data_IF_534692318555
#
_entry.id   IF_534692318555
#
_cell.length_a   1.000
_cell.length_b   1.000
_cell.length_c   1.000
_cell.angle_alpha   90.00
_cell.angle_beta   90.00
_cell.angle_gamma   90.00
#
_symmetry.space_group_name_H-M   'P 1'
#
loop_
_entity.id
_entity.type
_entity.pdbx_description
1 polymer ?
#
# COMPACT_ATOMS: atom_id res chain seq x y z
N UNK A 1 3.08 24.36 25.06
CA UNK A 1 2.84 21.89 25.10
C UNK A 1 2.08 22.01 23.62
N UNK A 2 2.89 21.27 22.98
CA UNK A 2 1.83 20.42 22.09
C UNK A 2 1.15 19.63 22.54
N UNK A 3 0.49 20.32 21.00
CA UNK A 3 -1.43 19.05 20.82
C UNK A 3 -0.94 18.54 19.61
N UNK A 4 -0.25 17.13 19.77
CA UNK A 4 0.13 16.43 18.73
C UNK A 4 -1.56 15.56 18.52
N UNK A 5 -1.53 16.39 16.88
CA UNK A 5 -2.93 15.65 15.94
C UNK A 5 -2.34 14.47 15.42
N UNK A 6 -2.39 12.93 16.35
CA UNK A 6 -1.88 11.87 15.73
C UNK A 6 -3.10 11.54 15.29
N UNK A 7 -3.60 11.91 14.06
CA UNK A 7 -4.74 10.89 13.52
C UNK A 7 -4.71 9.18 13.44
N UNK A 8 -5.68 8.70 14.27
CA UNK A 8 -5.61 7.58 14.61
C UNK A 8 -6.51 6.83 13.54
N UNK A 9 -5.73 6.37 12.31
CA UNK A 9 -6.66 5.63 11.26
C UNK A 9 -7.39 4.86 11.96
N UNK A 10 -8.66 4.90 12.35
CA UNK A 10 -9.97 3.85 12.25
C UNK A 10 -10.21 2.65 10.96
N UNK A 11 -9.03 1.65 11.18
CA UNK A 11 -9.35 0.63 10.29
C UNK A 11 -10.30 0.27 10.11
N UNK A 12 -11.56 0.38 10.59
CA UNK A 12 -12.91 -0.06 10.34
C UNK A 12 -13.82 0.60 9.32
N UNK A 13 -12.98 1.43 8.48
CA UNK A 13 -14.27 2.29 8.02
C UNK A 13 -13.09 2.72 6.39
N UNK A 14 -12.58 1.55 6.07
CA UNK A 14 -11.40 1.71 4.92
C UNK A 14 -12.73 1.78 3.42
N UNK A 15 -13.02 2.77 2.60
CA UNK A 15 -13.62 2.37 1.86
C UNK A 15 -12.70 1.97 0.26
N UNK A 16 -13.05 1.71 -0.39
CA UNK A 16 -12.65 1.21 -1.45
C UNK A 16 -12.02 2.47 -2.51
N UNK A 17 -12.68 3.79 -2.19
CA UNK A 17 -11.75 5.14 -2.87
C UNK A 17 -10.62 5.60 -2.31
N UNK A 18 -10.89 4.90 -0.97
CA UNK A 18 -9.99 6.05 0.27
C UNK A 18 -8.48 5.29 -0.33
N UNK A 19 -7.81 6.69 -0.44
CA UNK A 19 -6.42 7.33 -0.99
C UNK A 19 -5.54 6.93 0.26
N UNK A 20 -4.61 5.55 -0.13
CA UNK A 20 -3.70 5.57 0.86
C UNK A 20 -2.25 5.86 0.60
N UNK A 21 -2.05 7.02 1.47
CA UNK A 21 -0.79 7.35 0.64
C UNK A 21 0.25 6.27 1.00
N UNK A 22 1.61 6.03 0.04
CA UNK A 22 2.47 5.32 -0.41
C UNK A 22 3.92 5.07 1.69
N UNK A 23 3.98 6.72 1.75
CA UNK A 23 4.52 6.55 3.00
C UNK A 23 4.17 5.60 4.30
N UNK A 24 2.95 5.60 4.13
CA UNK A 24 1.99 4.77 4.81
C UNK A 24 2.48 3.62 4.90
N UNK A 25 2.18 2.73 4.09
CA UNK A 25 2.84 1.45 3.30
C UNK A 25 4.30 0.96 3.63
N UNK A 26 4.60 2.22 2.96
CA UNK A 26 6.36 1.95 3.61
C UNK A 26 7.02 1.70 4.91
N UNK A 27 6.23 2.66 5.31
CA UNK A 27 6.19 2.51 7.49
C UNK A 27 5.74 1.12 7.34
N UNK A 28 4.68 0.92 7.19
CA UNK A 28 4.05 -0.46 7.88
C UNK A 28 4.49 -2.05 7.43
N UNK A 29 5.41 -1.64 5.86
CA UNK A 29 6.06 -2.61 5.34
C UNK A 29 7.64 -2.95 5.57
N UNK A 30 8.04 -1.86 5.79
CA UNK A 30 9.63 -1.21 5.68
C UNK A 30 9.77 -1.83 4.35
N UNK A 31 9.60 -1.50 2.89
CA UNK A 31 9.83 -1.30 1.99
C UNK A 31 10.22 0.12 1.74
N UNK A 32 10.77 0.49 0.77
CA UNK A 32 11.14 1.70 0.39
C UNK A 32 9.93 2.07 -0.40
N UNK A 33 9.16 2.95 -0.55
CA UNK A 33 8.58 3.79 -1.91
C UNK A 33 8.78 3.16 -3.17
N UNK A 34 9.89 4.26 -3.59
CA UNK A 34 10.15 3.52 -5.05
C UNK A 34 10.18 2.05 -5.29
N UNK A 35 10.29 1.09 -4.09
CA UNK A 35 10.13 -0.39 -4.35
C UNK A 35 8.99 -0.42 -4.38
N UNK A 36 7.99 -0.27 -3.51
CA UNK A 36 6.74 0.10 -3.48
C UNK A 36 6.06 0.10 -4.97
N UNK A 37 6.36 1.28 -5.26
CA UNK A 37 5.78 1.50 -6.72
C UNK A 37 5.93 1.04 -8.00
N UNK A 38 7.37 0.26 -7.91
CA UNK A 38 7.87 -0.32 -8.75
C UNK A 38 6.97 -1.61 -8.84
N UNK A 39 7.05 -2.28 -8.11
CA UNK A 39 6.30 -3.67 -7.49
C UNK A 39 4.80 -3.84 -8.12
N UNK A 40 4.64 -2.56 -7.26
CA UNK A 40 2.93 -2.46 -7.60
C UNK A 40 2.24 -1.81 -8.76
N UNK A 41 3.40 -1.57 -10.09
CA UNK A 41 3.16 -0.79 -10.76
C UNK A 41 2.88 0.58 -10.97
N UNK A 42 2.92 1.61 -9.91
CA UNK A 42 2.29 2.84 -9.52
C UNK A 42 3.04 3.87 -9.86
N UNK A 43 2.13 5.05 -10.63
CA UNK A 43 2.92 6.12 -11.36
C UNK A 43 2.79 7.18 -10.23
N UNK A 44 1.59 7.46 -9.47
CA UNK A 44 1.46 8.16 -8.25
C UNK A 44 2.15 7.50 -6.71
N UNK A 45 1.84 8.84 -5.60
CA UNK A 45 2.28 8.80 -4.70
C UNK A 45 1.28 7.84 -3.32
N UNK A 46 0.12 7.57 -3.94
CA UNK A 46 -1.46 7.52 -3.12
C UNK A 46 -1.73 6.47 -4.16
N UNK A 47 -2.72 5.38 -3.56
CA UNK A 47 -3.40 4.58 -4.24
C UNK A 47 -4.58 4.47 -3.78
N UNK A 48 -5.86 3.62 -4.36
CA UNK A 48 -7.37 3.50 -3.55
C UNK A 48 -6.45 2.16 -2.99
N UNK A 49 -7.73 1.58 -1.54
CA UNK A 49 -7.75 0.32 -1.31
C UNK A 49 -7.83 -0.76 -2.42
N UNK A 50 -9.05 -0.20 -3.15
CA UNK A 50 -9.33 -1.35 -4.05
C UNK A 50 -8.32 -1.40 -5.58
N UNK A 51 -7.28 -0.82 -5.91
CA UNK A 51 -6.22 -0.53 -6.61
C UNK A 51 -5.06 -1.57 -6.03
N UNK A 52 -4.78 -0.90 -4.47
CA UNK A 52 -3.50 -2.04 -4.02
C UNK A 52 -3.86 -3.22 -3.58
N UNK A 53 -5.56 -3.88 -3.65
CA UNK A 53 -5.68 -5.05 -3.24
C UNK A 53 -5.38 -5.97 -4.64
N UNK A 54 -5.65 -5.27 -5.60
CA UNK A 54 -5.35 -5.69 -6.91
C UNK A 54 -4.08 -5.65 -7.56
N UNK A 55 -3.37 -4.77 -7.42
CA UNK A 55 -1.77 -4.92 -7.84
C UNK A 55 -1.18 -5.80 -6.29
N UNK A 56 -1.62 -5.59 -4.90
CA UNK A 56 -1.07 -6.88 -4.25
C UNK A 56 -1.08 -8.08 -4.91
N UNK A 57 -2.71 -8.67 -5.54
CA UNK A 57 -2.75 -9.96 -5.68
C UNK A 57 -2.03 -10.11 -6.73
N UNK A 58 -1.62 -9.49 -7.88
CA UNK A 58 -1.34 -9.55 -9.07
C UNK A 58 0.25 -9.61 -8.70
N UNK A 59 1.01 -8.78 -7.85
CA UNK A 59 2.14 -9.26 -6.98
C UNK A 59 2.10 -10.71 -6.60
N UNK A 60 1.59 -11.28 -5.75
CA UNK A 60 1.16 -12.62 -5.61
C UNK A 60 1.00 -13.39 -6.39
N UNK A 61 0.30 -13.32 -7.45
CA UNK A 61 0.46 -14.64 -8.62
C UNK A 61 1.57 -14.97 -9.34
N UNK A 62 1.84 -13.49 -9.63
CA UNK A 62 3.60 -13.16 -10.62
C UNK A 62 4.71 -14.18 -9.62
N UNK A 63 4.53 -13.53 -8.27
CA UNK A 63 5.59 -14.62 -7.74
C UNK A 63 5.37 -15.96 -7.23
N UNK A 64 4.15 -16.46 -7.33
CA UNK A 64 3.46 -17.73 -6.88
C UNK A 64 4.08 -18.66 -7.92
N UNK A 65 3.91 -18.19 -9.22
CA UNK A 65 4.69 -19.53 -10.48
C UNK A 65 6.31 -19.39 -9.92
N UNK A 66 6.70 -18.46 -9.57
CA UNK A 66 8.20 -18.61 -9.21
C UNK A 66 8.81 -19.63 -7.88
N UNK A 67 8.00 -19.86 -7.23
CA UNK A 67 7.81 -20.49 -5.78
C UNK A 67 7.31 -22.45 -6.35
N UNK A 68 6.88 -22.46 -7.32
CA UNK A 68 6.49 -24.14 -7.61
C UNK A 68 8.15 -24.76 -8.81
N UNK A 69 9.16 -24.29 -8.86
CA UNK A 69 10.19 -24.38 -9.09
C UNK A 69 11.12 -25.35 -8.28
#
# INVERSE_FOLDING_TARGET
MAQQDAKQVELGNLTEEQKIPLDSLSSLTGFPVDFIKKELLLEEDQLSLAELRRSMLSYLESNSEMLQG
#
